data_IF_368763027385
#
_entry.id   IF_368763027385
#
_cell.length_a   1.000
_cell.length_b   1.000
_cell.length_c   1.000
_cell.angle_alpha   90.00
_cell.angle_beta   90.00
_cell.angle_gamma   90.00
#
_symmetry.space_group_name_H-M   'P 1'
#
loop_
_entity.id
_entity.type
_entity.pdbx_description
1 polymer ?
#
# COMPACT_ATOMS: atom_id res chain seq x y z
N UNK A 1 0.83 5.03 -8.16
CA UNK A 1 -0.28 4.26 -7.24
C UNK A 1 -0.91 4.21 -6.60
N UNK A 2 -1.95 3.25 -6.01
CA UNK A 2 -2.68 3.89 -4.54
C UNK A 2 -2.78 2.83 -3.63
N UNK A 3 -1.53 3.40 -2.53
CA UNK A 3 -1.18 2.47 -1.46
C UNK A 3 -1.97 3.35 0.08
N UNK A 4 -2.38 2.23 0.72
CA UNK A 4 -2.68 2.92 2.53
C UNK A 4 -4.05 3.01 2.03
N UNK A 5 -4.34 3.77 2.98
CA UNK A 5 -5.81 4.73 3.87
C UNK A 5 -6.54 4.99 2.37
N UNK A 6 -8.11 4.96 2.28
CA UNK A 6 -8.86 5.58 1.77
C UNK A 6 -9.41 6.67 2.39
N UNK A 7 -10.89 7.48 1.96
CA UNK A 7 -11.54 8.43 2.33
C UNK A 7 -12.52 7.50 2.94
N UNK A 8 -12.50 6.16 3.27
CA UNK A 8 -13.93 5.31 4.27
C UNK A 8 -12.76 4.98 4.97
N UNK A 9 -13.78 4.80 6.55
CA UNK A 9 -12.62 4.02 7.58
C UNK A 9 -12.82 3.07 7.13
N UNK A 10 -11.46 1.96 7.90
CA UNK A 10 -11.05 0.48 7.32
C UNK A 10 -11.14 0.43 6.15
N UNK A 11 -11.14 0.70 5.17
CA UNK A 11 -10.74 0.39 3.47
C UNK A 11 -9.46 1.09 3.53
N UNK A 12 -8.28 0.18 3.18
CA UNK A 12 -7.26 0.29 2.54
C UNK A 12 -7.42 -0.38 1.14
N UNK A 13 -6.07 0.17 0.10
CA UNK A 13 -5.90 0.37 -0.87
C UNK A 13 -4.71 -0.34 -1.00
N UNK A 14 -4.12 -1.32 -2.42
CA UNK A 14 -3.29 -1.91 -2.46
C UNK A 14 -3.68 -2.29 -4.17
N UNK A 15 -3.86 -1.11 -4.82
CA UNK A 15 -3.88 -0.88 -6.13
C UNK A 15 -3.04 0.00 -6.78
N UNK A 16 -3.15 -0.18 -8.78
CA UNK A 16 -2.57 0.85 -9.28
C UNK A 16 -0.69 0.64 -9.64
N UNK A 17 -0.65 -0.18 -9.94
CA UNK A 17 0.80 -0.64 -9.90
C UNK A 17 1.16 -1.40 -11.11
N UNK A 18 0.33 -1.52 -12.51
CA UNK A 18 0.48 -1.35 -13.65
C UNK A 18 1.09 -2.90 -14.28
N UNK A 19 2.16 -2.83 -14.73
CA UNK A 19 2.66 -4.54 -15.51
C UNK A 19 3.79 -4.77 -14.49
N UNK A 20 3.85 -3.72 -13.68
CA UNK A 20 5.04 -4.34 -12.46
C UNK A 20 4.19 -5.13 -11.39
N UNK A 21 2.64 -5.42 -11.27
CA UNK A 21 1.87 -5.60 -10.17
C UNK A 21 2.28 -6.69 -9.76
N UNK A 22 3.11 -7.25 -10.09
CA UNK A 22 3.45 -8.79 -9.25
C UNK A 22 4.94 -8.68 -9.06
N UNK A 23 5.79 -7.87 -9.49
CA UNK A 23 7.10 -7.79 -8.91
C UNK A 23 6.97 -7.29 -7.71
N UNK A 24 6.30 -5.69 -7.80
CA UNK A 24 5.87 -5.45 -6.50
C UNK A 24 4.81 -5.81 -5.54
N UNK A 25 4.55 -7.21 -6.13
CA UNK A 25 3.26 -7.56 -4.51
C UNK A 25 3.35 -7.67 -2.98
N UNK A 26 4.69 -8.03 -3.26
CA UNK A 26 5.47 -8.40 -1.90
C UNK A 26 5.86 -6.92 -1.13
N UNK A 27 6.44 -6.10 -1.76
CA UNK A 27 6.60 -4.73 -1.34
C UNK A 27 5.72 -4.08 -1.11
N UNK A 28 4.87 -4.16 -1.87
CA UNK A 28 3.58 -2.99 -1.62
C UNK A 28 2.57 -3.46 -0.15
N UNK A 29 2.28 -5.50 -0.53
CA UNK A 29 1.38 -5.84 0.76
C UNK A 29 2.12 -5.11 1.90
N UNK A 30 3.58 -5.33 2.37
CA UNK A 30 3.84 -5.14 3.49
C UNK A 30 4.03 -3.98 3.65
N UNK A 31 3.74 -3.15 3.14
CA UNK A 31 3.56 -1.57 3.31
C UNK A 31 2.43 -0.92 3.39
N UNK A 32 1.65 -2.13 3.09
CA UNK A 32 0.07 -1.43 3.40
C UNK A 32 0.01 -2.64 4.72
N UNK A 33 0.22 -3.38 5.14
CA UNK A 33 -0.51 -4.12 6.28
C UNK A 33 0.49 -2.84 7.37
N UNK A 34 1.49 -2.16 7.20
CA UNK A 34 2.10 -1.38 8.30
C UNK A 34 1.26 -0.32 8.35
N UNK A 35 0.37 0.24 7.45
CA UNK A 35 -0.62 1.20 7.94
C UNK A 35 -2.03 0.12 8.35
N UNK A 36 -2.38 -0.55 7.89
CA UNK A 36 -3.39 -0.74 8.92
C UNK A 36 -3.28 -1.15 10.16
N UNK A 37 -1.66 -1.80 10.56
CA UNK A 37 -1.30 -1.86 11.92
C UNK A 37 -0.79 -0.75 12.87
N UNK A 38 -1.03 0.47 12.09
CA UNK A 38 -0.90 1.75 13.09
C UNK A 38 0.96 2.23 12.44
N UNK A 39 1.98 0.68 12.16
CA UNK A 39 3.02 1.45 12.10
C UNK A 39 3.56 2.41 10.53
N UNK A 40 4.57 2.81 10.76
CA UNK A 40 5.20 3.68 9.85
C UNK A 40 5.75 2.74 8.62
N UNK A 41 5.27 2.52 7.50
CA UNK A 41 6.29 2.09 6.23
C UNK A 41 7.40 2.28 6.07
N UNK A 42 8.28 1.18 5.63
CA UNK A 42 9.84 1.98 5.09
C UNK A 42 9.54 2.15 4.20
N UNK A 43 8.79 2.15 3.09
CA UNK A 43 8.42 2.76 1.27
C UNK A 43 7.51 4.21 1.88
N UNK A 44 8.07 5.36 1.26
CA UNK A 44 7.14 6.26 0.86
C UNK A 44 6.07 5.49 -0.25
N UNK A 45 4.70 6.02 -0.22
CA UNK A 45 3.56 5.74 -0.78
C UNK A 45 3.41 7.17 -1.70
N UNK A 46 4.35 8.36 -1.49
CA UNK A 46 4.50 9.57 -2.12
C UNK A 46 5.56 9.19 -3.55
N UNK A 47 5.62 9.05 -4.82
CA UNK A 47 6.38 8.91 -6.05
C UNK A 47 5.65 9.78 -7.47
#
# INVERSE_FOLDING_TARGET
>A
PVLGASRYDNLYLNTGHGTLGWTMACGSGRAVADVVLGKQPEISFEG
#
